data_IF_820759948996
#
_entry.id   IF_820759948996
#
_cell.length_a   1.000
_cell.length_b   1.000
_cell.length_c   1.000
_cell.angle_alpha   90.00
_cell.angle_beta   90.00
_cell.angle_gamma   90.00
#
_symmetry.space_group_name_H-M   'P 1'
#
loop_
_entity.id
_entity.type
_entity.pdbx_description
1 polymer ?
#
# COMPACT_ATOMS: atom_id res chain seq x y z
N UNK A 1 -5.30 -11.05 -17.19
CA UNK A 1 -4.35 -10.08 -16.85
C UNK A 1 -4.51 -8.68 -16.33
N UNK A 2 -5.78 -8.19 -16.32
CA UNK A 2 -6.22 -7.05 -14.99
C UNK A 2 -6.86 -7.43 -13.71
N UNK A 3 -7.99 -8.27 -14.39
CA UNK A 3 -9.01 -9.28 -13.77
C UNK A 3 -7.81 -10.07 -12.20
N UNK A 4 -6.86 -10.36 -12.80
CA UNK A 4 -5.70 -11.38 -11.83
C UNK A 4 -4.89 -10.32 -11.37
N UNK A 5 -4.68 -9.58 -11.77
CA UNK A 5 -3.74 -8.20 -10.73
C UNK A 5 -4.65 -8.07 -9.69
N UNK A 6 -5.94 -7.87 -10.01
CA UNK A 6 -6.71 -7.65 -8.51
C UNK A 6 -6.95 -8.52 -8.00
N UNK A 7 -7.10 -9.92 -8.32
CA UNK A 7 -7.20 -10.97 -7.80
C UNK A 7 -6.03 -11.30 -6.97
N UNK A 8 -4.66 -10.75 -7.45
CA UNK A 8 -3.85 -10.76 -6.39
C UNK A 8 -3.03 -9.92 -5.60
N UNK A 9 -4.10 -8.47 -5.85
CA UNK A 9 -4.08 -7.64 -4.82
C UNK A 9 -5.00 -8.10 -3.80
N UNK A 10 -6.14 -8.63 -4.20
CA UNK A 10 -7.04 -8.82 -2.79
C UNK A 10 -6.57 -9.52 -2.16
N UNK A 11 -5.96 -11.15 -2.33
CA UNK A 11 -5.45 -11.95 -1.67
C UNK A 11 -4.65 -11.16 -0.74
N UNK A 12 -3.55 -9.92 -1.07
CA UNK A 12 -2.34 -9.90 -0.62
C UNK A 12 -2.79 -9.03 0.69
N UNK A 13 -4.13 -7.90 0.57
CA UNK A 13 -4.49 -7.75 1.36
C UNK A 13 -5.49 -8.37 2.53
N UNK A 14 -5.94 -9.36 2.11
CA UNK A 14 -6.81 -10.15 2.87
C UNK A 14 -5.67 -10.58 4.09
N UNK A 15 -4.93 -10.99 3.79
CA UNK A 15 -3.37 -11.54 4.42
C UNK A 15 -3.38 -10.87 5.54
N UNK A 16 -2.41 -9.36 5.16
CA UNK A 16 -2.61 -8.86 6.17
C UNK A 16 -3.20 -7.98 7.52
N UNK A 17 -4.90 -8.41 7.15
CA UNK A 17 -5.59 -8.20 8.14
C UNK A 17 -5.74 -9.21 9.10
N UNK A 18 -5.81 -10.57 8.77
CA UNK A 18 -5.04 -11.54 9.80
C UNK A 18 -4.50 -11.44 11.08
N UNK A 19 -3.18 -10.06 10.78
CA UNK A 19 -1.99 -10.05 11.48
C UNK A 19 -1.14 -8.73 11.28
N UNK A 20 -2.30 -7.49 11.16
CA UNK A 20 -1.87 -6.58 11.64
C UNK A 20 -0.64 -5.39 12.14
N UNK A 21 0.64 -6.53 11.76
CA UNK A 21 1.89 -6.09 12.92
C UNK A 21 2.60 -5.02 11.55
N UNK A 22 3.72 -4.40 11.88
CA UNK A 22 4.31 -3.67 10.58
C UNK A 22 5.08 -4.47 9.58
N UNK A 23 5.30 -5.43 10.58
CA UNK A 23 6.53 -6.14 9.37
C UNK A 23 4.92 -6.98 8.06
N UNK A 24 3.99 -7.22 8.58
CA UNK A 24 3.36 -7.87 7.36
C UNK A 24 2.46 -6.91 6.60
N UNK A 25 2.46 -5.42 7.11
CA UNK A 25 2.43 -3.94 6.24
C UNK A 25 3.86 -4.24 5.55
N UNK A 26 4.91 -4.49 6.02
CA UNK A 26 6.20 -4.08 5.12
C UNK A 26 5.99 -5.34 3.84
N UNK A 27 5.99 -6.32 4.41
CA UNK A 27 5.28 -7.11 3.36
C UNK A 27 4.45 -7.30 2.19
N UNK A 28 3.25 -7.03 2.64
CA UNK A 28 2.67 -6.22 1.68
C UNK A 28 3.01 -4.48 0.87
N UNK A 29 3.66 -3.78 1.26
CA UNK A 29 4.46 -3.01 0.57
C UNK A 29 4.70 -3.77 -0.92
N UNK A 30 6.62 -4.62 -0.21
CA UNK A 30 7.14 -5.15 -1.01
C UNK A 30 6.70 -5.82 -2.04
N UNK A 31 5.33 -7.03 -1.73
CA UNK A 31 4.17 -7.76 -2.35
C UNK A 31 4.03 -6.88 -3.40
N UNK A 32 2.96 -5.45 -3.66
CA UNK A 32 2.08 -4.39 -3.95
C UNK A 32 3.57 -4.23 -4.78
N UNK A 33 4.34 -3.96 -4.73
CA UNK A 33 5.50 -3.40 -5.49
C UNK A 33 6.28 -3.91 -6.72
N UNK A 34 6.64 -5.79 -6.41
CA UNK A 34 6.40 -6.18 -7.06
C UNK A 34 5.56 -6.75 -8.07
N UNK A 35 4.24 -6.57 -7.28
CA UNK A 35 2.88 -6.93 -8.72
C UNK A 35 3.15 -5.62 -9.76
N UNK A 36 3.35 -4.27 -8.71
CA UNK A 36 2.93 -2.97 -10.06
C UNK A 36 4.21 -3.81 -10.81
N UNK A 37 5.43 -4.01 -10.42
CA UNK A 37 6.17 -3.85 -11.64
C UNK A 37 6.24 -4.59 -13.17
N UNK A 38 4.89 -6.22 -12.07
CA UNK A 38 4.66 -7.15 -12.99
C UNK A 38 4.05 -6.47 -14.03
N UNK A 39 2.77 -5.77 -13.98
CA UNK A 39 1.57 -5.28 -14.22
C UNK A 39 2.42 -3.65 -14.65
N UNK A 40 3.54 -2.98 -14.74
CA UNK A 40 3.60 -2.24 -15.02
C UNK A 40 3.36 -1.06 -15.94
N UNK A 41 2.20 -1.90 -16.89
CA UNK A 41 2.00 -1.14 -18.13
C UNK A 41 0.70 -0.14 -17.65
N UNK A 42 -0.18 -1.04 -16.93
CA UNK A 42 -1.39 -0.97 -16.43
C UNK A 42 -1.20 0.22 -15.51
N UNK A 43 -0.44 0.47 -14.59
CA UNK A 43 0.06 1.92 -13.82
C UNK A 43 0.29 3.15 -14.49
N UNK A 44 0.98 2.81 -15.48
CA UNK A 44 1.49 4.16 -16.05
C UNK A 44 0.38 4.47 -17.07
N UNK A 45 -0.22 3.75 -17.73
CA UNK A 45 -1.04 3.71 -18.69
C UNK A 45 -2.81 3.81 -18.02
N UNK A 46 -2.96 3.67 -16.82
CA UNK A 46 -4.46 3.28 -16.24
C UNK A 46 -5.52 4.58 -16.28
N UNK A 47 -4.98 5.84 -16.92
CA UNK A 47 -6.49 6.76 -17.15
C UNK A 47 -6.37 6.59 -18.98
N UNK A 48 -5.70 5.86 -19.64
CA UNK A 48 -5.80 5.80 -21.04
C UNK A 48 -7.00 4.63 -21.32
N UNK A 49 -6.36 3.67 -20.69
CA UNK A 49 -7.10 1.95 -20.47
C UNK A 49 -8.62 2.28 -19.87
N UNK A 50 -8.94 3.35 -18.55
CA UNK A 50 -9.89 3.58 -18.27
C UNK A 50 -11.19 4.57 -19.21
N UNK A 51 -10.55 5.05 -19.58
CA UNK A 51 -11.41 6.05 -20.74
C UNK A 51 -11.95 5.58 -22.64
N UNK A 52 -11.19 3.62 -22.18
CA UNK A 52 -11.46 3.62 -23.66
C UNK A 52 -12.34 2.42 -23.46
N UNK A 53 -12.48 1.85 -21.84
CA UNK A 53 -13.21 0.98 -21.54
C UNK A 53 -14.15 0.94 -20.66
N UNK A 54 -15.66 1.33 -20.47
CA UNK A 54 -16.28 1.18 -19.51
C UNK A 54 -15.91 -0.36 -18.47
N UNK A 55 -16.05 -1.12 -18.67
CA UNK A 55 -16.56 -2.06 -18.26
C UNK A 55 -14.71 -2.18 -17.56
N UNK A 56 -13.94 -1.59 -18.05
CA UNK A 56 -12.88 -1.46 -17.28
C UNK A 56 -12.47 -0.95 -16.22
N UNK A 57 -13.26 0.29 -16.65
CA UNK A 57 -13.19 1.73 -15.37
C UNK A 57 -14.15 1.36 -14.65
N UNK A 58 -15.51 0.45 -14.58
CA UNK A 58 -16.45 0.05 -13.35
C UNK A 58 -15.43 -0.91 -12.53
N UNK A 59 -14.88 -2.13 -13.50
CA UNK A 59 -14.14 -3.56 -12.33
C UNK A 59 -12.24 -2.48 -11.11
N UNK A 60 -12.58 -1.07 -12.25
CA UNK A 60 -11.04 -0.53 -11.72
C UNK A 60 -12.10 0.18 -10.34
N UNK A 61 -13.02 1.13 -10.53
CA UNK A 61 -13.53 1.79 -9.25
C UNK A 61 -14.05 0.68 -8.25
N UNK A 62 -14.85 -0.20 -8.05
CA UNK A 62 -15.00 -1.13 -7.45
C UNK A 62 -13.27 -1.82 -6.76
N UNK A 63 -12.18 -2.31 -7.26
CA UNK A 63 -11.22 -2.56 -7.33
C UNK A 63 -10.33 -0.97 -5.71
N UNK A 64 -10.69 -0.10 -6.46
CA UNK A 64 -10.52 1.20 -6.03
C UNK A 64 -10.82 1.12 -4.34
N UNK A 65 -12.47 0.93 -4.49
CA UNK A 65 -13.21 1.03 -3.06
C UNK A 65 -12.80 0.03 -2.42
N UNK A 66 -12.71 -1.58 -2.37
CA UNK A 66 -12.01 -2.34 -2.39
C UNK A 66 -10.80 -2.29 -1.39
N UNK A 67 -9.98 -1.81 -2.12
CA UNK A 67 -8.62 -1.61 -1.56
C UNK A 67 -8.69 -0.37 -0.22
N UNK A 68 -9.09 0.49 -0.52
CA UNK A 68 -9.53 2.03 0.82
C UNK A 68 -9.70 1.22 1.33
N UNK A 69 -11.34 0.35 1.50
CA UNK A 69 -11.97 -0.34 2.29
C UNK A 69 -10.94 -1.16 3.31
N UNK A 70 -9.88 -1.99 2.82
CA UNK A 70 -8.68 -2.93 3.44
C UNK A 70 -8.17 -2.01 4.27
N UNK A 71 -7.42 -1.17 3.68
CA UNK A 71 -6.22 -0.58 3.93
C UNK A 71 -6.89 0.55 5.37
N UNK A 72 -8.45 0.71 5.17
CA UNK A 72 -8.96 1.75 6.17
C UNK A 72 -9.06 0.84 7.89
N UNK A 73 -9.50 -0.65 7.25
CA UNK A 73 -9.26 -1.68 8.38
C UNK A 73 -8.20 -1.90 8.59
N UNK A 74 -7.45 -1.87 8.39
CA UNK A 74 -5.61 -2.27 8.28
C UNK A 74 -5.50 -0.69 9.74
N UNK A 75 -5.62 0.20 9.28
CA UNK A 75 -5.09 1.50 10.11
C UNK A 75 -6.14 1.15 11.20
N UNK A 76 -7.51 0.66 11.20
CA UNK A 76 -8.20 1.05 12.64
C UNK A 76 -7.56 -0.53 13.53
N UNK A 77 -7.29 -1.62 12.54
CA UNK A 77 -6.81 -2.41 13.69
C UNK A 77 -5.30 -2.40 14.27
N UNK A 78 -4.40 -1.28 13.65
CA UNK A 78 -3.09 -1.03 14.27
C UNK A 78 -3.78 0.56 15.43
N UNK A 79 -4.30 1.12 15.35
CA UNK A 79 -5.09 1.90 16.22
C UNK A 79 -5.48 1.23 17.24
N UNK A 80 -6.28 0.16 17.15
CA UNK A 80 -6.57 -0.67 18.08
C UNK A 80 -5.63 -1.47 19.05
N UNK A 81 -4.30 -1.27 18.03
CA UNK A 81 -2.96 -2.51 18.58
C UNK A 81 -2.22 -1.16 19.48
N UNK A 82 -2.66 -0.21 19.40
CA UNK A 82 -2.29 0.82 20.47
C UNK A 82 -0.56 1.54 19.32
N UNK A 83 -0.68 0.80 18.23
CA UNK A 83 0.73 1.75 17.71
C UNK A 83 0.99 2.51 16.40
N UNK A 84 -0.49 3.26 16.52
CA UNK A 84 -0.66 4.31 16.09
C UNK A 84 -1.96 5.16 16.49
N UNK A 85 -1.97 6.17 16.07
CA UNK A 85 -2.78 7.16 16.79
C UNK A 85 -3.22 8.58 16.01
N UNK A 86 -4.35 8.74 15.89
CA UNK A 86 -4.72 9.82 15.24
C UNK A 86 -6.01 10.65 16.14
N UNK A 87 -5.78 12.19 15.36
CA UNK A 87 -6.87 13.21 16.36
C UNK A 87 -7.82 12.89 15.82
N UNK A 88 -9.22 12.66 16.95
CA UNK A 88 -10.74 12.79 16.31
C UNK A 88 -11.02 14.40 15.77
N UNK A 89 -11.51 14.04 14.38
CA UNK A 89 -11.90 15.41 13.87
C UNK A 89 -11.27 15.58 12.52
N UNK A 90 -9.61 15.84 13.16
CA UNK A 90 -8.98 16.52 11.58
C UNK A 90 -8.68 15.21 10.79
N UNK A 91 -8.44 14.36 11.50
CA UNK A 91 -7.53 13.24 10.90
C UNK A 91 -8.62 11.85 10.92
N UNK A 92 -8.84 10.97 9.91
CA UNK A 92 -9.41 9.98 9.89
C UNK A 92 -9.06 8.56 8.95
N UNK A 93 -9.37 7.23 9.60
CA UNK A 93 -8.34 6.79 8.72
C UNK A 93 -8.68 6.48 7.42
N UNK A 94 -9.72 6.95 6.98
CA UNK A 94 -10.56 7.21 5.35
C UNK A 94 -9.91 8.07 4.79
N UNK A 95 -9.31 9.31 5.54
CA UNK A 95 -8.33 9.83 4.57
C UNK A 95 -6.78 9.81 4.68
N UNK A 96 -6.72 9.33 5.87
CA UNK A 96 -5.15 8.02 5.39
C UNK A 96 -4.96 6.92 4.94
N UNK A 97 -6.10 6.02 4.55
CA UNK A 97 -5.68 5.23 3.79
C UNK A 97 -5.72 5.64 2.24
N UNK A 98 -6.62 6.23 2.30
CA UNK A 98 -6.61 7.26 0.54
C UNK A 98 -5.63 7.59 0.29
N UNK A 99 -4.59 8.20 1.56
CA UNK A 99 -3.34 9.04 1.21
C UNK A 99 -2.01 8.16 0.67
N UNK A 100 -2.28 7.24 1.58
CA UNK A 100 -1.02 6.17 1.17
C UNK A 100 -1.38 5.40 -0.20
N UNK A 101 -2.88 4.64 -0.12
CA UNK A 101 -3.26 4.46 -1.84
C UNK A 101 -2.61 5.08 -2.55
N UNK A 102 -2.71 6.47 -2.81
CA UNK A 102 -2.33 7.23 -3.90
C UNK A 102 -0.45 7.66 -3.86
N UNK A 103 -0.20 7.47 -2.96
CA UNK A 103 1.42 7.19 -2.74
C UNK A 103 1.95 5.79 -3.55
N UNK A 104 1.07 4.61 -2.78
CA UNK A 104 1.39 3.39 -3.42
C UNK A 104 0.80 3.49 -5.28
N UNK A 105 -0.24 3.89 -5.17
CA UNK A 105 -0.71 3.45 -6.66
C UNK A 105 0.10 4.44 -8.36
N UNK A 106 0.51 5.77 -7.15
CA UNK A 106 1.47 6.28 -8.46
C UNK A 106 2.85 7.00 -8.21
N UNK A 107 3.27 5.51 -8.04
CA UNK A 107 4.95 5.64 -7.60
C UNK A 107 5.82 5.78 -9.13
N UNK A 108 5.00 4.70 -10.10
CA UNK A 108 5.95 4.28 -11.32
C UNK A 108 5.60 5.45 -12.06
N UNK A 109 4.69 6.28 -12.01
CA UNK A 109 4.23 7.20 -12.69
C UNK A 109 5.34 8.39 -12.10
N UNK A 110 5.12 8.73 -10.77
CA UNK A 110 5.72 9.88 -10.40
C UNK A 110 7.29 10.03 -11.12
N UNK A 111 7.67 8.45 -10.83
CA UNK A 111 9.42 8.42 -10.81
C UNK A 111 9.97 8.50 -12.62
N UNK A 112 8.71 7.93 -13.31
CA UNK A 112 8.95 8.12 -14.88
C UNK A 112 9.06 9.45 -15.40
N UNK A 113 8.08 10.53 -14.33
CA UNK A 113 8.01 11.91 -14.78
C UNK A 113 9.04 12.83 -13.64
N UNK A 114 9.53 12.39 -12.92
CA UNK A 114 10.62 12.77 -12.33
C UNK A 114 12.22 12.66 -12.84
N UNK A 115 12.07 11.36 -13.70
CA UNK A 115 13.57 11.00 -14.03
C UNK A 115 13.60 10.02 -13.28
N UNK A 116 13.85 9.80 -12.25
CA UNK A 116 13.95 8.90 -10.72
C UNK A 116 13.83 7.48 -11.41
N UNK A 117 15.13 6.47 -10.47
CA UNK A 117 14.53 5.33 -10.27
C UNK A 117 13.08 4.51 -10.04
N UNK A 118 12.70 4.10 -10.82
CA UNK A 118 11.28 3.18 -10.10
C UNK A 118 11.09 2.32 -9.99
N UNK A 119 12.61 1.62 -9.97
CA UNK A 119 12.86 0.03 -9.32
C UNK A 119 13.32 0.31 -7.73
N UNK A 120 13.62 1.06 -7.34
CA UNK A 120 13.50 1.40 -5.84
C UNK A 120 12.64 1.04 -5.02
N UNK A 121 13.02 -0.51 -4.40
CA UNK A 121 11.83 -0.79 -3.03
C UNK A 121 11.92 0.06 -2.32
N UNK A 122 13.30 0.21 -1.79
CA UNK A 122 13.64 1.31 -0.54
C UNK A 122 12.97 2.67 -0.52
N UNK A 123 13.37 3.20 -1.75
CA UNK A 123 12.78 4.76 -1.64
C UNK A 123 11.00 4.42 -1.63
N UNK A 124 10.06 3.86 -2.32
CA UNK A 124 8.49 3.34 -2.45
C UNK A 124 8.17 3.19 -0.92
N UNK A 125 9.30 2.30 -0.14
CA UNK A 125 8.92 1.71 1.13
C UNK A 125 8.77 2.89 2.08
N UNK A 126 10.12 3.67 1.55
CA UNK A 126 9.95 4.89 2.51
C UNK A 126 9.40 5.97 2.60
N UNK A 127 8.92 5.89 0.87
CA UNK A 127 7.55 6.94 0.83
C UNK A 127 6.33 6.68 1.50
N UNK A 128 5.71 5.39 1.02
CA UNK A 128 4.90 4.71 1.79
C UNK A 128 4.77 4.71 3.29
N UNK A 129 5.59 4.28 4.08
CA UNK A 129 5.90 4.60 5.46
C UNK A 129 6.20 6.53 6.16
N UNK A 130 6.39 6.82 5.48
CA UNK A 130 6.28 8.54 5.83
C UNK A 130 4.65 9.50 5.94
N UNK A 131 3.95 8.98 5.57
CA UNK A 131 2.33 8.76 5.11
C UNK A 131 1.93 8.71 6.76
N UNK A 132 2.15 7.32 7.39
CA UNK A 132 2.14 6.40 8.84
C UNK A 132 2.74 7.19 9.48
N UNK A 133 4.44 6.85 9.46
CA UNK A 133 5.09 7.69 10.66
C UNK A 133 4.62 8.99 11.66
N UNK A 134 3.50 10.26 10.94
CA UNK A 134 3.70 11.09 11.55
C UNK A 134 2.37 10.62 12.97
N UNK A 135 1.27 9.31 12.66
CA UNK A 135 0.68 8.91 13.65
C UNK A 135 1.25 7.61 14.38
N UNK A 136 2.85 7.28 14.50
CA UNK A 136 2.92 6.79 15.58
C UNK A 136 2.84 6.86 17.02
N UNK A 137 2.43 6.35 17.49
CA UNK A 137 2.65 6.46 18.81
C UNK A 137 4.09 5.70 19.53
N UNK A 138 4.24 5.81 21.13
CA UNK A 138 6.25 5.54 20.71
C UNK A 138 6.10 3.86 20.92
N UNK A 139 5.13 3.20 21.44
CA UNK A 139 5.02 1.68 20.51
C UNK A 139 4.74 1.74 19.03
N UNK A 140 4.11 2.28 18.48
CA UNK A 140 4.91 2.34 16.36
C UNK A 140 5.68 2.41 16.50
N UNK A 141 6.76 3.37 16.94
CA UNK A 141 8.19 4.15 16.85
C UNK A 141 9.14 2.47 16.97
N UNK A 142 8.81 1.64 17.98
CA UNK A 142 9.27 0.63 18.51
C UNK A 142 9.23 -0.39 17.78
N UNK A 143 8.10 -1.14 17.37
CA UNK A 143 8.03 -1.42 16.04
C UNK A 143 8.73 -1.09 15.11
N UNK A 144 8.49 -0.20 14.21
CA UNK A 144 9.07 0.05 12.77
C UNK A 144 10.88 0.47 12.94
N UNK A 145 11.24 0.23 14.73
CA UNK A 145 13.11 0.13 14.95
C UNK A 145 13.22 -1.20 14.83
N UNK A 146 12.02 -1.78 15.10
CA UNK A 146 12.56 -3.46 15.11
C UNK A 146 12.35 -3.96 13.46
N UNK A 147 11.69 -3.56 12.68
CA UNK A 147 11.81 -3.75 11.17
C UNK A 147 13.19 -3.38 10.85
N UNK A 148 13.08 -2.17 10.68
CA UNK A 148 14.34 -1.39 10.11
C UNK A 148 15.56 -2.18 10.25
N UNK A 149 15.56 -2.96 11.95
CA UNK A 149 16.89 -3.88 12.17
C UNK A 149 17.15 -5.04 11.82
N UNK A 150 16.09 -5.43 11.06
CA UNK A 150 15.86 -6.70 10.62
C UNK A 150 16.62 -6.53 9.03
N UNK A 151 17.57 -7.23 9.16
CA UNK A 151 18.53 -7.35 7.71
C UNK A 151 17.33 -8.22 6.42
N UNK A 152 16.30 -8.07 5.69
CA UNK A 152 16.11 -8.53 4.66
C UNK A 152 15.68 -10.27 4.20
N UNK A 153 15.36 -10.85 5.58
CA UNK A 153 14.66 -11.51 5.61
C UNK A 153 13.56 -11.99 5.22
N UNK A 154 13.04 -12.22 3.34
CA UNK A 154 12.52 -12.04 2.59
C UNK A 154 11.97 -13.79 3.34
N UNK A 155 10.99 -13.77 4.01
CA UNK A 155 9.92 -15.43 4.32
C UNK A 155 10.40 -15.80 3.02
N UNK A 156 11.35 -16.81 2.08
CA UNK A 156 10.86 -17.30 0.63
C UNK A 156 10.00 -18.67 1.54
N UNK A 157 8.61 -18.57 1.59
CA UNK A 157 7.37 -19.38 1.03
C UNK A 157 8.21 -20.57 0.09
N UNK A 158 8.87 -22.00 1.47
CA UNK A 158 9.07 -23.20 0.43
C UNK A 158 7.37 -23.71 0.15
#
# INVERSE_FOLDING_TARGET
IYEELLARQQQLLAEINLAPIFENFDYFLRATFDLQKEYIFFYLDTLELIRTSEKLKRVHREHVQWQRMQLELLLQLNRARGVVDWRPGSDNPRRLSRHLRHVMDSWHSLQLIEGEPADDFGAYRSCSWSVLQPYFTDMGWKEYGQLRAIPGKVKTVE
#
